data_IF_211129273500
#
_entry.id   IF_211129273500
#
_cell.length_a   1.000
_cell.length_b   1.000
_cell.length_c   1.000
_cell.angle_alpha   90.00
_cell.angle_beta   90.00
_cell.angle_gamma   90.00
#
_symmetry.space_group_name_H-M   'P 1'
#
loop_
_entity.id
_entity.type
_entity.pdbx_description
1 polymer ?
#
# COMPACT_ATOMS: atom_id res chain seq x y z
N UNK A 1 15.92 -30.59 0.42
CA UNK A 1 15.75 -30.05 -0.90
C UNK A 1 14.02 -29.83 -0.87
N UNK A 2 13.80 -29.16 -0.07
CA UNK A 2 12.01 -28.60 -0.56
C UNK A 2 12.16 -28.22 -1.70
N UNK A 3 10.87 -28.24 -2.45
CA UNK A 3 10.53 -28.06 -4.31
C UNK A 3 10.06 -26.78 -4.21
N UNK A 4 10.22 -25.96 -4.78
CA UNK A 4 10.46 -24.35 -4.76
C UNK A 4 9.58 -24.07 -5.92
N UNK A 5 8.52 -25.55 -6.27
CA UNK A 5 7.91 -25.15 -7.59
C UNK A 5 6.32 -24.78 -7.61
N UNK A 6 5.33 -24.65 -5.91
CA UNK A 6 4.68 -24.65 -5.60
C UNK A 6 4.36 -22.98 -5.73
N UNK A 7 5.43 -22.26 -5.61
CA UNK A 7 4.92 -20.89 -5.48
C UNK A 7 4.83 -19.64 -6.47
N UNK A 8 5.08 -20.72 -8.16
CA UNK A 8 5.41 -20.19 -8.71
C UNK A 8 3.66 -20.36 -9.50
N UNK A 9 3.18 -21.03 -9.18
CA UNK A 9 1.50 -21.18 -9.64
C UNK A 9 0.94 -20.73 -8.93
N UNK A 10 0.82 -20.01 -7.98
CA UNK A 10 -0.62 -19.73 -7.25
C UNK A 10 -0.32 -18.25 -7.27
N UNK A 11 0.77 -17.27 -8.18
CA UNK A 11 0.91 -16.44 -8.32
C UNK A 11 0.15 -16.04 -9.61
N UNK A 12 0.36 -17.35 -10.48
CA UNK A 12 0.35 -17.35 -11.93
C UNK A 12 -1.64 -17.28 -11.98
N UNK A 13 -1.78 -18.38 -11.42
CA UNK A 13 -3.27 -18.53 -10.88
C UNK A 13 -4.12 -16.93 -10.48
N UNK A 14 -3.33 -16.41 -9.27
CA UNK A 14 -4.00 -15.04 -9.17
C UNK A 14 -3.78 -14.07 -10.36
N UNK A 15 -2.96 -14.13 -11.16
CA UNK A 15 -2.83 -13.27 -12.38
C UNK A 15 -4.15 -13.38 -13.18
N UNK A 16 -3.81 -15.03 -13.24
CA UNK A 16 -5.14 -15.39 -14.39
C UNK A 16 -6.34 -15.31 -13.77
N UNK A 17 -6.92 -15.07 -12.65
CA UNK A 17 -8.24 -14.95 -11.98
C UNK A 17 -8.16 -13.60 -11.87
N UNK A 18 -7.30 -12.56 -11.71
CA UNK A 18 -7.59 -11.41 -11.96
C UNK A 18 -7.54 -10.74 -13.18
N UNK A 19 -6.84 -10.80 -14.11
CA UNK A 19 -7.10 -11.16 -15.63
C UNK A 19 -8.25 -11.66 -16.19
N UNK A 20 -8.90 -12.26 -15.84
CA UNK A 20 -10.66 -12.79 -15.72
C UNK A 20 -11.73 -12.32 -15.18
N UNK A 21 -11.54 -11.76 -13.70
CA UNK A 21 -12.36 -11.18 -13.09
C UNK A 21 -12.59 -9.88 -13.58
N UNK A 22 -11.38 -9.09 -13.61
CA UNK A 22 -10.94 -7.60 -13.80
C UNK A 22 -11.16 -6.98 -14.67
N UNK A 23 -10.48 -7.95 -16.15
CA UNK A 23 -10.51 -7.15 -17.89
C UNK A 23 -9.23 -6.50 -17.92
N UNK A 24 -8.71 -5.43 -16.36
CA UNK A 24 -7.21 -5.39 -16.23
C UNK A 24 -6.39 -5.69 -15.76
N UNK A 25 -5.19 -5.95 -16.52
CA UNK A 25 -3.61 -6.38 -16.55
C UNK A 25 -3.41 -5.35 -14.89
N UNK A 26 -3.13 -5.87 -13.79
CA UNK A 26 -2.71 -5.45 -12.25
C UNK A 26 -0.99 -5.12 -13.10
N UNK A 27 -0.53 -4.32 -12.80
CA UNK A 27 0.72 -3.76 -12.67
C UNK A 27 1.46 -3.20 -14.02
N UNK A 28 1.02 -2.41 -14.85
CA UNK A 28 2.17 -1.44 -15.63
C UNK A 28 1.33 0.20 -16.23
N UNK A 29 -0.14 0.61 -15.38
CA UNK A 29 -0.84 1.48 -16.03
C UNK A 29 0.08 2.74 -15.47
N UNK A 30 0.69 3.04 -14.61
CA UNK A 30 1.05 4.54 -14.53
C UNK A 30 2.57 4.42 -15.11
N UNK A 31 3.35 3.66 -15.65
CA UNK A 31 4.36 4.01 -16.74
C UNK A 31 3.91 3.77 -18.24
N UNK A 32 2.86 3.30 -18.26
CA UNK A 32 2.13 3.82 -19.85
C UNK A 32 1.57 4.90 -19.90
N UNK A 33 0.92 5.18 -18.58
CA UNK A 33 0.26 6.65 -18.77
C UNK A 33 1.31 7.68 -18.99
N UNK A 34 2.33 7.84 -18.52
CA UNK A 34 3.17 8.80 -18.62
C UNK A 34 3.66 8.20 -20.24
N UNK A 35 4.04 7.26 -20.46
CA UNK A 35 4.64 7.46 -21.95
C UNK A 35 3.91 7.96 -22.92
N UNK A 36 2.03 7.59 -22.50
CA UNK A 36 1.74 8.13 -23.54
C UNK A 36 1.28 9.52 -23.02
N UNK A 37 1.30 10.23 -22.31
CA UNK A 37 1.72 11.40 -22.06
C UNK A 37 2.51 11.93 -22.27
N UNK A 38 3.99 11.47 -22.83
CA UNK A 38 4.92 12.35 -23.18
C UNK A 38 4.51 12.06 -24.74
N UNK A 39 4.42 10.70 -25.23
CA UNK A 39 3.84 11.46 -26.68
C UNK A 39 3.02 11.75 -27.34
N UNK A 40 2.55 12.15 -26.45
CA UNK A 40 1.36 13.41 -26.80
C UNK A 40 1.89 14.85 -26.45
N UNK A 41 2.29 15.16 -25.82
CA UNK A 41 3.34 16.32 -25.40
C UNK A 41 4.45 16.85 -26.36
N UNK A 42 4.63 17.85 -26.75
CA UNK A 42 5.26 18.78 -27.11
C UNK A 42 7.04 18.87 -26.58
N UNK A 43 7.86 18.17 -27.33
CA UNK A 43 9.50 18.18 -26.65
C UNK A 43 9.93 19.47 -25.64
N UNK A 44 9.58 20.84 -26.07
CA UNK A 44 9.16 21.87 -24.74
C UNK A 44 8.44 21.72 -23.47
N UNK A 45 6.99 21.56 -23.67
CA UNK A 45 6.58 20.78 -22.78
C UNK A 45 7.09 19.89 -22.01
N UNK A 46 7.74 18.80 -22.83
CA UNK A 46 8.94 17.60 -22.08
C UNK A 46 9.80 18.56 -20.99
N UNK A 47 10.38 19.27 -21.27
CA UNK A 47 11.52 19.98 -20.78
C UNK A 47 11.14 20.74 -19.28
N UNK A 48 9.72 21.48 -19.36
CA UNK A 48 8.82 22.21 -18.72
C UNK A 48 8.84 21.02 -17.50
N UNK A 49 7.96 19.82 -17.91
CA UNK A 49 7.47 18.67 -16.79
C UNK A 49 8.84 18.40 -15.90
N UNK A 50 10.40 17.92 -17.04
CA UNK A 50 11.57 17.29 -16.33
C UNK A 50 11.83 18.32 -15.18
N UNK A 51 11.66 19.65 -15.38
CA UNK A 51 12.33 20.49 -14.48
C UNK A 51 11.15 20.88 -13.11
N UNK A 52 10.04 20.88 -13.38
CA UNK A 52 9.17 20.62 -12.39
C UNK A 52 9.28 19.13 -11.48
N UNK A 53 9.06 17.80 -12.09
CA UNK A 53 9.87 16.99 -11.46
C UNK A 53 11.18 17.41 -11.02
N UNK A 54 12.14 17.51 -11.12
CA UNK A 54 13.41 17.59 -10.25
C UNK A 54 13.36 18.25 -9.44
N UNK A 55 13.29 19.65 -9.90
CA UNK A 55 12.59 20.65 -8.68
C UNK A 55 12.03 20.38 -7.11
N UNK A 56 10.79 19.59 -7.40
CA UNK A 56 10.72 19.00 -6.21
C UNK A 56 11.80 17.82 -5.48
N UNK A 57 12.29 16.88 -6.60
CA UNK A 57 13.00 15.96 -6.08
C UNK A 57 14.20 16.42 -5.28
N UNK A 58 14.96 17.53 -5.65
CA UNK A 58 15.97 18.03 -5.03
C UNK A 58 15.50 18.77 -4.21
N UNK A 59 14.85 19.29 -3.58
CA UNK A 59 14.42 20.30 -2.50
C UNK A 59 14.14 19.11 -1.63
N UNK A 60 13.27 17.63 -1.79
CA UNK A 60 12.69 16.83 -0.90
C UNK A 60 14.25 16.21 -0.50
N UNK A 61 15.18 15.49 -1.32
CA UNK A 61 16.22 14.88 -0.69
C UNK A 61 17.47 15.56 0.01
N UNK A 62 17.32 16.48 -0.62
CA UNK A 62 18.17 17.92 0.12
C UNK A 62 17.63 17.68 1.52
N UNK A 63 16.21 18.32 1.65
CA UNK A 63 16.06 17.91 3.05
C UNK A 63 15.78 16.96 3.84
N UNK A 64 15.47 15.85 3.36
CA UNK A 64 15.57 14.68 3.99
C UNK A 64 17.40 14.03 4.53
N UNK A 65 17.98 14.50 3.73
CA UNK A 65 19.69 14.03 3.67
C UNK A 65 19.54 14.94 5.12
N UNK A 66 19.55 16.29 5.19
CA UNK A 66 19.78 16.95 6.29
C UNK A 66 19.14 16.58 7.17
N UNK A 67 17.66 15.96 7.72
CA UNK A 67 17.41 15.54 8.90
C UNK A 67 17.80 14.01 9.18
N UNK A 68 17.88 13.40 8.30
CA UNK A 68 18.95 11.79 8.55
C UNK A 68 20.30 11.98 9.07
N UNK A 69 21.23 13.23 8.94
CA UNK A 69 22.03 13.31 9.18
C UNK A 69 22.14 14.30 10.49
N UNK A 70 21.33 15.17 10.89
CA UNK A 70 20.90 15.77 12.10
C UNK A 70 20.11 14.71 12.81
N UNK A 71 19.66 14.01 12.78
CA UNK A 71 18.92 12.47 13.52
C UNK A 71 20.00 11.39 13.84
N UNK A 72 20.90 11.44 13.17
CA UNK A 72 21.88 10.55 13.08
C UNK A 72 23.17 11.66 14.37
N UNK A 73 23.28 12.78 14.05
CA UNK A 73 23.87 13.68 15.28
C UNK A 73 23.66 13.49 16.36
N UNK A 74 22.25 13.86 16.37
CA UNK A 74 20.98 13.67 18.10
C UNK A 74 21.28 11.76 19.01
N UNK A 75 20.94 11.08 17.50
CA UNK A 75 21.98 9.87 18.56
C UNK A 75 22.90 9.56 18.79
N UNK A 76 23.91 9.53 18.02
CA UNK A 76 25.49 9.89 18.50
C UNK A 76 25.82 10.63 20.07
N UNK A 77 25.58 12.02 20.33
CA UNK A 77 25.58 12.42 21.76
C UNK A 77 24.72 11.99 22.64
N UNK A 78 23.41 11.62 22.04
CA UNK A 78 22.68 10.80 23.11
C UNK A 78 23.10 9.27 24.19
N UNK A 79 23.77 8.75 22.87
CA UNK A 79 24.24 7.65 22.84
C UNK A 79 26.18 8.18 23.82
N UNK A 80 26.34 8.95 23.62
CA UNK A 80 27.59 9.41 24.25
C UNK A 80 27.38 10.17 25.76
N UNK A 81 26.01 10.54 26.39
CA UNK A 81 25.55 11.10 27.08
C UNK A 81 26.05 9.74 28.25
N UNK A 82 25.29 8.50 27.70
CA UNK A 82 25.02 7.21 28.31
C UNK A 82 25.98 6.41 28.94
N UNK A 83 27.04 6.84 27.33
CA UNK A 83 28.26 5.80 28.05
C UNK A 83 28.77 6.90 29.22
N UNK A 84 28.89 7.98 29.14
CA UNK A 84 29.86 9.01 30.07
C UNK A 84 29.18 8.56 31.23
N UNK A 85 27.81 8.21 31.85
CA UNK A 85 27.32 8.29 32.85
C UNK A 85 27.56 6.76 33.22
N UNK A 86 27.12 5.75 32.41
CA UNK A 86 28.14 4.50 32.81
C UNK A 86 29.33 4.80 33.19
N UNK A 87 30.21 5.25 32.59
CA UNK A 87 31.74 5.37 32.68
C UNK A 87 31.89 6.19 33.84
N UNK A 88 30.94 7.03 34.51
CA UNK A 88 31.21 7.70 36.28
C UNK A 88 30.60 6.76 37.03
N UNK A 89 29.77 6.24 36.93
CA UNK A 89 29.20 5.28 37.39
C UNK A 89 30.11 4.02 37.80
N UNK A 90 30.67 3.55 36.92
CA UNK A 90 31.89 2.65 36.91
C UNK A 90 33.18 2.99 37.84
N UNK A 91 33.40 4.10 37.79
CA UNK A 91 34.65 4.60 38.15
C UNK A 91 34.27 4.89 39.51
N UNK A 92 33.44 5.74 39.85
CA UNK A 92 32.75 5.84 41.45
C UNK A 92 32.28 4.57 42.44
N UNK A 93 32.75 3.44 41.96
CA UNK A 93 31.84 2.20 42.84
C UNK A 93 30.88 2.58 43.81
N UNK A 94 29.89 2.90 43.41
CA UNK A 94 28.77 3.49 44.09
C UNK A 94 27.69 2.18 44.63
N UNK A 95 28.51 1.69 46.53
CA UNK A 95 27.72 0.72 47.25
C UNK A 95 26.72 1.61 47.60
N UNK A 96 25.48 1.52 46.61
CA UNK A 96 24.22 1.78 47.76
C UNK A 96 24.06 0.41 48.48
N UNK A 97 24.01 1.30 49.87
CA UNK A 97 23.58 0.11 50.99
C UNK A 97 22.30 0.81 51.27
N UNK A 98 21.37 -0.74 50.97
CA UNK A 98 20.07 -0.60 51.35
C UNK A 98 19.69 -1.36 52.46
N UNK A 99 19.11 -0.63 53.51
CA UNK A 99 18.88 -1.38 54.58
C UNK A 99 16.83 -1.71 54.53
N UNK A 100 17.07 -2.84 55.02
CA UNK A 100 16.08 -3.55 54.25
C UNK A 100 15.00 -3.30 56.01
N UNK A 101 13.65 -3.16 55.93
CA UNK A 101 12.70 -3.44 56.82
C UNK A 101 13.61 -4.53 57.83
N UNK A 102 14.03 -5.45 57.86
CA UNK A 102 14.04 -6.18 58.52
C UNK A 102 15.69 -6.31 59.63
N UNK A 103 16.35 -5.09 59.50
CA UNK A 103 17.20 -4.59 59.81
C UNK A 103 18.78 -5.05 59.40
N UNK A 104 18.76 -5.84 58.43
CA UNK A 104 19.81 -6.60 57.39
C UNK A 104 20.63 -5.66 56.83
N UNK A 105 21.55 -5.23 56.65
CA UNK A 105 22.46 -4.46 55.76
C UNK A 105 23.18 -5.11 54.93
N UNK A 106 23.29 -4.96 53.46
CA UNK A 106 24.10 -5.38 52.18
C UNK A 106 23.94 -4.37 51.25
N UNK A 107 25.44 -4.30 51.24
CA UNK A 107 25.88 -3.16 50.17
C UNK A 107 25.69 -3.99 48.98
N UNK A 108 24.96 -3.51 47.96
CA UNK A 108 24.77 -4.03 46.70
C UNK A 108 25.92 -3.96 46.16
N UNK A 109 27.30 -4.05 46.16
CA UNK A 109 27.98 -3.75 45.25
C UNK A 109 28.00 -3.74 43.53
N UNK A 110 27.21 -4.55 42.69
CA UNK A 110 26.81 -4.91 41.52
C UNK A 110 25.47 -3.85 40.69
N UNK A 111 25.58 -3.05 41.15
CA UNK A 111 24.66 -2.30 40.50
C UNK A 111 24.98 -1.56 39.40
N UNK A 112 26.38 -0.99 39.08
CA UNK A 112 27.10 -1.12 38.14
C UNK A 112 26.30 -1.76 36.27
N UNK A 113 26.11 -2.97 37.03
CA UNK A 113 26.11 -4.01 35.70
C UNK A 113 24.74 -3.41 35.05
N UNK A 114 23.86 -2.95 36.14
CA UNK A 114 22.65 -2.93 34.88
C UNK A 114 22.26 -1.49 34.20
N UNK A 115 22.93 -0.72 34.70
CA UNK A 115 23.20 0.77 34.07
C UNK A 115 23.62 0.84 32.53
N UNK A 116 24.23 -0.56 31.83
CA UNK A 116 25.33 -0.51 30.92
C UNK A 116 24.45 -0.68 29.60
N UNK A 117 24.71 0.75 28.52
CA UNK A 117 23.88 0.67 27.36
C UNK A 117 24.13 -0.63 26.70
N UNK A 118 22.56 -0.94 26.12
CA UNK A 118 22.21 -2.11 25.76
C UNK A 118 22.69 -2.17 23.85
N UNK A 119 22.89 -3.19 23.41
CA UNK A 119 22.89 -2.59 21.86
C UNK A 119 21.68 -2.72 21.04
N UNK A 120 20.91 -3.52 21.82
CA UNK A 120 19.40 -3.04 21.10
C UNK A 120 18.74 -1.94 21.15
N UNK A 121 18.89 -1.20 22.27
CA UNK A 121 18.76 -0.08 22.58
C UNK A 121 19.71 1.05 21.12
N UNK A 122 20.77 0.66 21.58
CA UNK A 122 21.77 1.76 20.24
C UNK A 122 20.66 1.63 19.27
N UNK A 123 20.16 0.47 18.17
CA UNK A 123 20.07 0.04 17.29
C UNK A 123 18.20 1.34 17.14
N UNK A 124 17.55 0.70 18.08
CA UNK A 124 16.76 1.82 18.37
C UNK A 124 16.90 3.37 18.22
N UNK A 125 17.79 3.42 19.11
CA UNK A 125 18.10 5.24 19.21
C UNK A 125 18.72 5.76 18.05
N UNK A 126 19.23 4.87 16.88
CA UNK A 126 19.70 5.54 15.56
C UNK A 126 18.74 5.31 14.52
N UNK A 127 17.76 4.24 14.75
CA UNK A 127 16.64 4.12 13.83
C UNK A 127 15.31 5.17 14.54
N UNK A 128 14.71 5.36 15.81
CA UNK A 128 14.10 6.27 15.83
C UNK A 128 14.94 7.88 15.51
N UNK A 129 15.90 8.12 15.86
CA UNK A 129 16.17 9.40 15.21
C UNK A 129 17.07 9.59 13.91
N UNK A 130 17.06 8.72 13.38
CA UNK A 130 17.70 9.06 12.12
C UNK A 130 16.45 8.76 11.10
N UNK A 131 15.19 7.66 11.11
CA UNK A 131 14.42 7.51 10.22
C UNK A 131 13.37 8.73 10.94
N UNK A 132 12.98 9.23 12.29
CA UNK A 132 12.50 9.96 12.79
C UNK A 132 12.87 11.58 11.99
N UNK A 133 14.15 11.76 11.74
CA UNK A 133 14.69 12.80 11.86
C UNK A 133 14.59 13.04 10.03
N UNK A 134 14.77 12.03 9.43
CA UNK A 134 14.65 11.79 7.73
C UNK A 134 12.74 12.23 7.35
N UNK A 135 11.83 11.85 8.51
CA UNK A 135 10.74 11.58 7.93
C UNK A 135 10.08 13.39 8.76
N UNK A 136 10.52 13.99 9.66
CA UNK A 136 10.15 15.10 9.97
C UNK A 136 10.62 16.33 9.08
N UNK A 137 11.90 16.13 8.78
CA UNK A 137 12.63 17.08 7.39
C UNK A 137 11.96 16.27 6.04
N UNK A 138 11.75 15.41 5.87
CA UNK A 138 11.14 15.19 4.87
C UNK A 138 9.54 15.43 4.57
N UNK A 139 8.68 15.80 5.61
CA UNK A 139 7.54 16.85 5.62
C UNK A 139 7.81 18.39 5.14
N UNK A 140 8.96 18.81 5.62
CA UNK A 140 8.99 20.03 5.41
C UNK A 140 9.58 20.51 4.24
N UNK A 141 10.30 19.23 3.41
CA UNK A 141 10.97 19.18 2.38
C UNK A 141 9.48 18.66 0.93
N UNK A 142 8.66 18.18 1.48
CA UNK A 142 7.53 18.16 0.60
C UNK A 142 7.24 19.13 0.22
N UNK A 143 6.85 20.15 1.64
CA UNK A 143 6.29 21.43 1.84
C UNK A 143 7.26 21.95 0.50
N UNK A 144 8.48 22.30 0.78
CA UNK A 144 9.15 23.03 -0.25
C UNK A 144 9.03 23.15 -1.16
N UNK A 145 9.14 21.42 -1.63
CA UNK A 145 8.52 20.44 -3.00
C UNK A 145 7.65 21.30 -3.92
N UNK A 146 6.69 21.55 -3.09
CA UNK A 146 5.21 22.18 -3.64
C UNK A 146 5.73 23.04 -3.63
N UNK A 147 6.15 24.24 -2.98
CA UNK A 147 6.26 25.36 -3.19
C UNK A 147 7.14 25.50 -4.32
N UNK A 148 8.17 24.87 -4.48
CA UNK A 148 8.99 24.86 -6.00
C UNK A 148 8.31 24.35 -7.33
N UNK A 149 7.44 23.23 -7.40
CA UNK A 149 6.71 23.21 -8.29
C UNK A 149 5.69 24.29 -8.37
N UNK A 150 4.94 24.95 -7.43
CA UNK A 150 4.25 26.22 -7.36
C UNK A 150 4.88 27.13 -8.19
N UNK A 151 5.92 27.35 -8.28
CA UNK A 151 6.51 28.83 -8.78
C UNK A 151 6.54 27.92 -10.52
N UNK A 152 7.38 26.93 -10.59
CA UNK A 152 7.40 26.79 -12.13
C UNK A 152 5.63 26.61 -12.88
N UNK A 153 4.93 26.09 -12.12
CA UNK A 153 3.40 26.17 -12.79
C UNK A 153 3.10 27.54 -12.98
N UNK A 154 3.72 28.90 -12.22
CA UNK A 154 3.28 29.91 -12.16
C UNK A 154 4.01 30.72 -13.67
N UNK A 155 5.03 30.15 -14.01
CA UNK A 155 5.90 30.75 -14.70
C UNK A 155 5.56 30.33 -16.00
N UNK A 156 5.06 28.76 -16.37
CA UNK A 156 4.75 28.17 -17.51
C UNK A 156 3.26 28.09 -17.62
N UNK A 157 2.48 28.74 -17.39
CA UNK A 157 0.73 28.62 -17.38
C UNK A 157 0.13 28.34 -18.28
N UNK A 158 0.91 27.84 -20.14
CA UNK A 158 0.23 27.51 -21.16
C UNK A 158 0.31 26.36 -21.28
N UNK A 159 2.22 26.16 -20.96
CA UNK A 159 2.02 24.15 -21.14
C UNK A 159 1.52 23.72 -20.09
N UNK A 160 0.80 24.05 -18.91
CA UNK A 160 0.43 22.93 -17.95
C UNK A 160 -1.04 22.96 -18.47
N UNK A 161 -1.65 23.97 -18.53
CA UNK A 161 -2.74 23.64 -19.72
C UNK A 161 -2.78 22.75 -20.76
N UNK A 162 -2.10 22.59 -21.73
CA UNK A 162 -1.65 21.71 -22.29
C UNK A 162 -2.15 20.46 -22.30
N UNK A 163 -0.92 20.11 -21.12
CA UNK A 163 -0.52 19.22 -20.63
C UNK A 163 -1.87 18.75 -20.15
N UNK A 164 -2.55 19.13 -19.62
CA UNK A 164 -4.03 19.01 -18.84
C UNK A 164 -5.08 18.30 -20.09
N UNK A 165 -5.07 19.37 -20.89
CA UNK A 165 -5.63 18.80 -22.05
C UNK A 165 -6.07 17.25 -22.69
N UNK A 166 -4.23 16.91 -22.90
CA UNK A 166 -3.69 15.58 -23.20
C UNK A 166 -4.07 14.36 -22.08
N UNK A 167 -4.33 14.96 -21.09
CA UNK A 167 -4.73 13.93 -19.64
C UNK A 167 -5.92 13.76 -20.14
N UNK A 168 -6.98 15.01 -19.78
CA UNK A 168 -8.16 14.44 -19.93
C UNK A 168 -8.49 13.36 -21.36
N UNK A 169 -7.99 13.89 -22.27
CA UNK A 169 -8.30 13.18 -23.44
C UNK A 169 -7.80 11.65 -23.14
N UNK A 170 -6.22 11.06 -22.47
CA UNK A 170 -6.46 9.57 -22.16
C UNK A 170 -6.82 9.31 -20.98
N UNK A 171 -7.49 9.84 -20.16
CA UNK A 171 -8.52 9.43 -19.07
C UNK A 171 -9.76 9.20 -19.99
N UNK A 172 -10.44 9.53 -20.75
CA UNK A 172 -11.34 9.57 -21.47
C UNK A 172 -11.31 8.37 -23.17
N UNK A 173 -9.54 7.62 -23.64
CA UNK A 173 -9.38 7.26 -24.00
C UNK A 173 -9.27 5.55 -23.02
N UNK A 174 -8.99 5.75 -21.74
CA UNK A 174 -8.91 4.57 -20.62
C UNK A 174 -10.19 4.01 -20.46
N UNK A 175 -10.98 5.22 -20.14
CA UNK A 175 -12.58 5.03 -19.48
C UNK A 175 -13.02 3.98 -21.05
N UNK A 176 -13.10 4.54 -22.35
CA UNK A 176 -13.93 3.81 -23.17
C UNK A 176 -12.99 2.38 -23.24
N UNK A 177 -11.76 2.56 -23.14
CA UNK A 177 -11.29 0.92 -23.35
C UNK A 177 -12.05 -0.15 -22.35
N UNK A 178 -12.38 0.70 -20.90
CA UNK A 178 -12.57 -0.09 -19.93
C UNK A 178 -14.53 -0.51 -20.39
N UNK A 179 -14.80 0.55 -21.27
CA UNK A 179 -16.62 0.45 -21.81
C UNK A 179 -16.35 -0.95 -22.22
N UNK A 180 -15.49 -0.73 -23.72
CA UNK A 180 -15.31 -1.84 -24.37
C UNK A 180 -15.03 -3.32 -24.08
N UNK A 181 -14.28 -3.31 -23.41
CA UNK A 181 -14.25 -5.10 -22.10
C UNK A 181 -14.98 -5.04 -21.91
N UNK A 182 -15.94 -4.01 -21.22
CA UNK A 182 -17.44 -4.64 -20.05
C UNK A 182 -18.04 -4.80 -21.17
N UNK A 183 -18.33 -4.70 -22.39
CA UNK A 183 -19.57 -5.37 -23.02
C UNK A 183 -19.20 -6.33 -23.76
N UNK A 184 -17.85 -6.18 -24.03
CA UNK A 184 -17.20 -8.03 -24.79
C UNK A 184 -17.29 -8.60 -23.52
N UNK A 185 -17.68 -8.57 -22.33
CA UNK A 185 -17.67 -9.44 -21.18
C UNK A 185 -19.11 -9.74 -21.01
N UNK A 186 -19.99 -8.68 -21.06
CA UNK A 186 -21.28 -8.78 -20.69
C UNK A 186 -21.81 -10.05 -22.14
N UNK A 187 -21.39 -9.67 -23.67
CA UNK A 187 -21.64 -10.04 -24.81
C UNK A 187 -21.03 -11.51 -24.25
N UNK A 188 -19.96 -12.13 -24.34
CA UNK A 188 -19.86 -13.50 -23.58
C UNK A 188 -20.31 -14.19 -22.61
N UNK A 189 -21.20 -13.34 -21.61
CA UNK A 189 -22.37 -14.12 -21.19
C UNK A 189 -23.45 -14.58 -21.35
N UNK A 190 -23.94 -13.63 -22.03
CA UNK A 190 -25.21 -13.44 -23.16
C UNK A 190 -24.87 -15.24 -23.94
N UNK A 191 -23.72 -15.11 -24.56
CA UNK A 191 -23.57 -16.21 -25.19
C UNK A 191 -23.76 -17.23 -24.69
N UNK A 192 -22.75 -17.72 -23.50
CA UNK A 192 -23.06 -18.88 -22.54
C UNK A 192 -24.53 -18.78 -22.41
N UNK A 193 -25.00 -17.67 -21.63
CA UNK A 193 -26.91 -18.12 -21.41
C UNK A 193 -27.60 -18.53 -22.41
N UNK A 194 -27.31 -17.83 -23.35
CA UNK A 194 -28.26 -18.34 -24.89
C UNK A 194 -27.57 -19.41 -25.48
N UNK A 195 -26.67 -20.13 -25.05
CA UNK A 195 -26.05 -21.47 -25.71
C UNK A 195 -27.15 -22.83 -24.44
N UNK A 196 -26.98 -22.49 -23.17
CA UNK A 196 -27.96 -23.09 -22.15
C UNK A 196 -29.02 -23.36 -22.00
N UNK A 197 -30.13 -22.05 -22.38
CA UNK A 197 -31.21 -22.11 -23.02
C UNK A 197 -31.77 -22.53 -24.31
N UNK A 198 -30.98 -22.85 -25.32
CA UNK A 198 -30.97 -23.43 -26.52
C UNK A 198 -31.30 -25.06 -26.47
N UNK A 199 -30.03 -25.34 -25.41
CA UNK A 199 -30.23 -26.55 -25.15
C UNK A 199 -31.54 -27.08 -23.96
N UNK A 200 -32.02 -26.27 -23.67
CA UNK A 200 -33.50 -26.49 -22.83
C UNK A 200 -34.25 -26.33 -23.64
N UNK A 201 -34.54 -26.37 -25.00
CA UNK A 201 -35.24 -26.14 -26.02
C UNK A 201 -36.32 -27.31 -26.56
N UNK A 202 -35.25 -27.98 -26.49
CA UNK A 202 -35.49 -29.47 -27.34
C UNK A 202 -36.10 -30.53 -26.25
N UNK A 203 -36.41 -30.51 -24.78
CA UNK A 203 -36.44 -31.89 -24.09
C UNK A 203 -38.01 -31.68 -23.42
N UNK A 204 -39.04 -32.48 -24.19
CA UNK A 204 -40.29 -32.27 -24.12
C UNK A 204 -41.05 -32.78 -22.46
N UNK A 205 -40.38 -32.15 -21.60
CA UNK A 205 -40.32 -32.35 -20.06
C UNK A 205 -41.22 -31.87 -19.26
N UNK A 206 -42.03 -30.64 -20.07
CA UNK A 206 -43.39 -30.04 -19.52
C UNK A 206 -44.70 -30.51 -19.53
N UNK A 207 -45.03 -31.54 -20.11
CA UNK A 207 -46.28 -32.06 -20.47
C UNK A 207 -46.26 -33.35 -19.40
N UNK A 208 -45.27 -33.86 -18.67
CA UNK A 208 -45.30 -34.85 -17.76
C UNK A 208 -45.63 -34.47 -16.32
N UNK A 209 -45.04 -32.98 -15.74
CA UNK A 209 -45.60 -32.73 -14.55
C UNK A 209 -46.63 -32.12 -14.26
N UNK A 210 -47.80 -31.95 -15.47
CA UNK A 210 -48.75 -31.74 -15.05
C UNK A 210 -49.86 -32.80 -14.56
N UNK A 211 -49.58 -33.87 -15.20
CA UNK A 211 -50.21 -35.19 -14.82
C UNK A 211 -49.84 -35.99 -13.61
N UNK A 212 -48.99 -35.11 -12.87
CA UNK A 212 -48.38 -35.64 -11.65
C UNK A 212 -49.40 -34.74 -10.39
N UNK A 213 -49.51 -33.72 -10.48
CA UNK A 213 -50.25 -32.78 -10.16
C UNK A 213 -51.19 -32.94 -9.53
N UNK A 214 -52.40 -33.31 -10.63
CA UNK A 214 -53.57 -33.40 -10.82
C UNK A 214 -54.28 -35.20 -9.96
N UNK A 215 -52.79 -36.23 -9.72
CA UNK A 215 -53.68 -37.23 -8.83
C UNK A 215 -53.32 -36.59 -7.57
N UNK A 216 -51.98 -35.40 -7.18
CA UNK A 216 -51.95 -35.78 -5.98
C UNK A 216 -53.41 -34.83 -5.15
N UNK A 217 -53.85 -34.15 -6.19
CA UNK A 217 -54.56 -33.09 -5.44
C UNK A 217 -56.49 -33.62 -5.12
N UNK A 218 -56.14 -35.26 -5.65
CA UNK A 218 -57.56 -35.75 -4.79
C UNK A 218 -58.21 -36.35 -4.22
N UNK A 219 -57.14 -36.55 -2.95
CA UNK A 219 -57.08 -38.16 -1.83
C UNK A 219 -56.90 -37.45 -0.59
N UNK A 220 -56.44 -35.89 -0.31
CA UNK A 220 -56.57 -35.36 1.16
C UNK A 220 -57.18 -34.32 1.65
N UNK A 221 -58.50 -34.49 1.51
CA UNK A 221 -58.97 -33.30 2.04
C UNK A 221 -60.54 -33.50 2.15
N UNK A 222 -60.54 -34.46 3.49
CA UNK A 222 -61.83 -34.66 4.36
C UNK A 222 -61.63 -33.77 5.63
N UNK A 223 -62.36 -32.57 5.94
CA UNK A 223 -62.41 -32.03 7.13
C UNK A 223 -62.94 -32.81 8.36
N UNK A 224 -61.86 -33.37 9.08
CA UNK A 224 -62.18 -34.10 10.38
C UNK A 224 -62.88 -32.77 11.42
N UNK A 225 -64.72 -32.96 11.45
CA UNK A 225 -65.35 -32.52 12.29
C UNK A 225 -64.71 -32.51 14.03
N UNK A 226 -64.69 -31.26 14.92
CA UNK A 226 -64.24 -31.28 16.19
C UNK A 226 -65.44 -31.92 17.41
N UNK A 227 -64.85 -33.03 18.12
CA UNK A 227 -65.92 -32.89 19.48
C UNK A 227 -64.61 -33.12 20.48
#
# INVERSE_FOLDING_TARGET
MADDRGIHNEKELLIAGMKETFGIRPGNTGIHFNKRLEELTSPEDRRVLQQFRESGVYSFLITTSIGFAGGLLVASRRRAALWRKWHAIKEHHVSATVKWSDGRVQTLDELSLLGRPSPLGGFLTYATWGFGGAWLMGVVGSINAARAKRSVVLEHPEVFKRVEAARRKLIVEDIKKLAENMEKLNNNQNEKEGGVLGQMGDSDGWSRSEAAADSFLKDDWSPRRNE
#
